data_IF_021414229873
#
_entry.id   IF_021414229873
#
_cell.length_a   1.000
_cell.length_b   1.000
_cell.length_c   1.000
_cell.angle_alpha   90.00
_cell.angle_beta   90.00
_cell.angle_gamma   90.00
#
_symmetry.space_group_name_H-M   'P 1'
#
loop_
_entity.id
_entity.type
_entity.pdbx_description
1 polymer ?
#
# COMPACT_ATOMS: atom_id res chain seq x y z
N UNK A 1 6.55 19.82 14.12
CA UNK A 1 5.40 20.47 14.42
C UNK A 1 3.83 19.81 13.77
N UNK A 2 3.24 19.17 14.44
CA UNK A 2 2.29 18.67 13.27
C UNK A 2 1.07 19.85 12.86
N UNK A 3 1.00 19.57 11.86
CA UNK A 3 -0.26 20.78 10.72
C UNK A 3 -1.07 19.98 10.91
N UNK A 4 -2.29 20.66 10.76
CA UNK A 4 -3.29 21.00 10.69
C UNK A 4 -4.26 21.28 9.10
N UNK A 5 -4.47 20.58 8.41
CA UNK A 5 -4.97 20.67 7.18
C UNK A 5 -6.64 21.09 7.08
N UNK A 6 -7.31 21.91 7.43
CA UNK A 6 -8.73 21.85 7.11
C UNK A 6 -8.96 21.49 5.44
N UNK A 7 -10.02 20.38 5.05
CA UNK A 7 -10.26 19.84 3.90
C UNK A 7 -11.43 20.17 3.71
N UNK A 8 -12.31 21.01 2.74
CA UNK A 8 -13.61 20.42 2.35
C UNK A 8 -13.64 20.23 0.81
N UNK A 9 -15.13 20.24 0.43
CA UNK A 9 -15.36 20.00 -1.46
C UNK A 9 -15.55 21.34 -2.04
N UNK A 10 -14.97 21.40 -3.13
CA UNK A 10 -15.19 22.86 -3.72
C UNK A 10 -15.99 22.43 -4.76
N UNK A 11 -17.00 23.66 -5.24
CA UNK A 11 -17.63 23.34 -6.81
C UNK A 11 -16.28 23.67 -8.08
N UNK A 12 -16.68 22.77 -8.95
CA UNK A 12 -15.88 22.85 -9.97
C UNK A 12 -15.55 24.50 -10.81
N UNK A 13 -16.80 25.28 -10.59
CA UNK A 13 -16.51 27.14 -10.59
C UNK A 13 -15.73 27.62 -9.42
N UNK A 14 -15.36 27.02 -8.39
CA UNK A 14 -14.39 27.79 -7.69
C UNK A 14 -13.19 27.48 -7.74
N UNK A 15 -12.15 28.69 -7.88
CA UNK A 15 -10.80 28.50 -7.67
C UNK A 15 -9.92 28.24 -7.06
N UNK A 16 -9.49 26.89 -6.86
CA UNK A 16 -8.44 26.48 -5.61
C UNK A 16 -7.00 26.36 -6.19
N UNK A 17 -6.44 27.55 -5.08
CA UNK A 17 -4.75 27.28 -5.68
C UNK A 17 -4.47 25.58 -5.59
N UNK A 18 -3.21 25.32 -6.43
CA UNK A 18 -2.90 24.14 -6.19
C UNK A 18 -1.93 23.39 -4.58
N UNK A 19 -1.72 24.56 -4.63
CA UNK A 19 -1.12 24.18 -3.47
C UNK A 19 -2.53 23.75 -1.66
N UNK A 20 -3.28 24.24 -2.16
CA UNK A 20 -4.48 24.41 -1.34
C UNK A 20 -5.34 22.80 -1.47
N UNK A 21 -4.87 22.09 -2.75
CA UNK A 21 -5.37 20.89 -2.80
C UNK A 21 -5.20 19.74 -1.76
N UNK A 22 -6.21 19.03 -1.39
CA UNK A 22 -5.37 17.57 -0.82
C UNK A 22 -4.36 17.02 -1.73
N UNK A 23 -4.66 16.52 -2.60
CA UNK A 23 -3.82 16.43 -3.42
C UNK A 23 -1.90 16.51 -3.95
N UNK A 24 -2.15 17.94 -3.34
CA UNK A 24 -1.12 18.68 -3.20
C UNK A 24 -0.41 18.53 -1.91
N UNK A 25 -1.18 18.27 -0.44
CA UNK A 25 -0.91 18.47 0.61
C UNK A 25 -0.32 16.93 0.61
N UNK A 26 -0.57 15.73 0.45
CA UNK A 26 -0.26 14.21 0.34
C UNK A 26 0.87 14.29 -0.24
N UNK A 27 0.92 15.12 -1.58
CA UNK A 27 2.35 14.89 -2.22
C UNK A 27 3.50 15.59 -1.91
N UNK A 28 3.66 16.46 -0.84
CA UNK A 28 4.38 17.12 0.16
C UNK A 28 5.06 16.68 0.95
N UNK A 29 4.24 15.52 1.75
CA UNK A 29 4.44 14.86 2.85
C UNK A 29 5.28 13.32 2.07
N UNK A 30 4.66 13.08 0.71
CA UNK A 30 5.10 11.95 0.12
C UNK A 30 6.54 12.10 -0.20
N UNK A 31 7.22 13.22 -0.56
CA UNK A 31 8.38 13.86 -1.05
C UNK A 31 9.00 14.85 -0.03
N UNK A 32 8.77 14.82 1.16
CA UNK A 32 8.90 15.44 2.43
C UNK A 32 11.14 14.36 3.10
N UNK A 33 11.53 15.26 2.30
CA UNK A 33 13.38 14.61 2.78
C UNK A 33 13.04 13.95 3.80
N UNK A 34 12.52 14.20 4.81
CA UNK A 34 12.67 14.01 6.24
C UNK A 34 13.12 12.56 6.54
N UNK A 35 13.26 11.89 7.28
CA UNK A 35 14.24 10.47 7.67
C UNK A 35 12.84 10.01 8.64
N UNK A 36 12.81 8.91 8.03
CA UNK A 36 12.13 7.80 8.80
C UNK A 36 12.92 7.31 10.34
N UNK A 37 11.89 7.64 11.44
CA UNK A 37 12.83 7.13 12.82
C UNK A 37 13.11 5.79 13.36
N UNK A 38 14.15 5.08 13.41
CA UNK A 38 14.57 4.37 13.92
C UNK A 38 13.63 3.19 14.55
N UNK A 39 12.91 3.55 15.12
CA UNK A 39 11.76 2.57 16.10
C UNK A 39 10.16 2.61 15.15
N UNK A 40 9.86 3.31 13.90
CA UNK A 40 9.14 3.44 13.09
C UNK A 40 9.64 2.51 11.41
N UNK A 41 11.24 2.48 11.62
CA UNK A 41 11.45 1.35 10.21
C UNK A 41 11.31 0.03 11.23
N UNK A 42 11.98 -0.14 12.49
CA UNK A 42 11.78 -1.25 12.99
C UNK A 42 10.14 -1.84 13.30
N UNK A 43 9.33 -1.04 13.38
CA UNK A 43 7.65 -1.06 13.66
C UNK A 43 7.30 -1.60 12.03
N UNK A 44 7.58 -0.99 11.05
CA UNK A 44 7.42 -1.21 9.25
C UNK A 44 7.68 -2.45 8.83
N UNK A 45 9.08 -3.26 9.38
CA UNK A 45 9.53 -4.51 9.26
C UNK A 45 8.81 -5.68 9.96
N UNK A 46 8.51 -5.12 10.84
CA UNK A 46 7.38 -6.06 11.86
C UNK A 46 6.06 -6.16 10.84
N UNK A 47 5.66 -5.19 10.10
CA UNK A 47 4.52 -5.33 9.55
C UNK A 47 4.53 -5.81 8.10
N UNK A 48 5.36 -5.85 7.41
CA UNK A 48 6.11 -6.95 6.31
C UNK A 48 6.28 -8.00 6.49
N UNK A 49 6.48 -8.53 7.95
CA UNK A 49 6.47 -9.75 8.05
C UNK A 49 5.51 -10.43 8.59
N UNK A 50 4.34 -9.48 8.68
CA UNK A 50 3.32 -9.65 9.55
C UNK A 50 2.42 -10.20 8.05
N UNK A 51 2.34 -9.37 7.27
CA UNK A 51 2.11 -9.42 5.83
C UNK A 51 2.18 -11.02 5.01
N UNK A 52 3.15 -11.21 5.61
CA UNK A 52 4.26 -11.98 4.73
C UNK A 52 3.41 -13.42 5.44
N UNK A 53 3.16 -13.38 6.72
CA UNK A 53 2.66 -14.32 7.51
C UNK A 53 1.48 -14.94 6.94
N UNK A 54 0.13 -13.38 6.75
CA UNK A 54 -1.19 -13.85 6.65
C UNK A 54 -1.01 -14.44 5.36
N UNK A 55 -0.14 -14.30 4.25
CA UNK A 55 -0.53 -14.47 2.72
C UNK A 55 0.13 -15.66 2.53
N UNK A 56 1.21 -16.64 3.23
CA UNK A 56 1.49 -17.67 3.55
C UNK A 56 0.20 -18.42 4.39
N UNK A 57 -0.09 -18.36 4.68
CA UNK A 57 -0.77 -18.70 5.97
C UNK A 57 -2.56 -18.96 4.69
N UNK A 58 -2.83 -18.08 3.85
CA UNK A 58 -4.10 -18.23 2.94
C UNK A 58 -3.91 -18.86 1.72
N UNK A 59 -2.40 -19.00 1.09
CA UNK A 59 -1.30 -19.29 0.04
C UNK A 59 -2.88 -20.20 -1.34
N UNK A 60 -3.52 -21.07 -0.52
CA UNK A 60 -4.38 -22.17 -1.04
C UNK A 60 -5.63 -21.42 -1.06
N UNK A 61 -6.02 -20.84 -0.76
CA UNK A 61 -7.61 -20.51 -0.66
C UNK A 61 -8.06 -19.83 -2.40
N UNK A 62 -9.24 -19.89 -2.09
CA UNK A 62 -9.59 -19.71 -3.61
C UNK A 62 -9.39 -18.98 -4.32
N UNK A 63 -9.67 -17.40 -3.31
CA UNK A 63 -9.49 -16.37 -3.74
C UNK A 63 -8.48 -15.66 -4.44
N UNK A 64 -6.85 -16.47 -3.32
CA UNK A 64 -5.93 -16.41 -4.06
C UNK A 64 -5.01 -16.93 -5.09
N UNK A 65 -5.54 -18.27 -5.20
CA UNK A 65 -5.44 -19.32 -6.50
C UNK A 65 -5.58 -18.31 -7.71
N UNK A 66 -7.16 -18.02 -7.95
CA UNK A 66 -7.80 -16.98 -8.70
C UNK A 66 -7.05 -15.80 -8.70
N UNK A 67 -6.39 -14.94 -8.34
CA UNK A 67 -5.57 -13.72 -8.07
C UNK A 67 -4.28 -13.95 -8.36
N UNK A 68 -3.74 -14.79 -8.07
CA UNK A 68 -2.65 -15.60 -8.96
C UNK A 68 -2.35 -15.96 -10.49
N UNK A 69 -3.13 -16.60 -10.51
CA UNK A 69 -3.85 -17.05 -11.67
C UNK A 69 -4.00 -15.90 -12.73
N UNK A 70 -4.57 -15.24 -12.14
CA UNK A 70 -4.94 -13.84 -13.31
C UNK A 70 -3.27 -12.91 -13.17
N UNK A 71 -2.53 -12.88 -12.04
CA UNK A 71 -1.63 -12.31 -12.37
C UNK A 71 -0.71 -13.04 -13.25
N UNK A 72 -0.40 -13.57 -12.54
CA UNK A 72 0.49 -14.64 -14.16
C UNK A 72 0.21 -14.71 -15.49
N UNK A 73 -1.14 -14.04 -15.80
CA UNK A 73 -1.47 -13.88 -17.39
C UNK A 73 -0.69 -12.56 -17.68
N UNK A 74 -0.45 -12.00 -16.89
CA UNK A 74 0.10 -10.67 -17.38
C UNK A 74 1.77 -10.21 -17.00
N UNK A 75 2.13 -10.29 -18.12
CA UNK A 75 3.57 -9.99 -18.13
C UNK A 75 4.38 -9.05 -17.56
N UNK A 76 5.07 -9.02 -17.18
CA UNK A 76 6.55 -7.45 -16.37
C UNK A 76 5.97 -6.07 -17.19
N UNK A 77 5.13 -5.27 -16.93
CA UNK A 77 4.94 -3.93 -17.73
C UNK A 77 6.45 -3.56 -18.07
N UNK A 78 6.37 -2.82 -19.44
CA UNK A 78 7.45 -1.75 -19.73
C UNK A 78 8.07 -0.94 -18.84
N UNK A 79 9.65 -0.98 -19.09
CA UNK A 79 10.29 0.41 -17.99
C UNK A 79 10.50 -0.44 -16.34
N UNK A 80 10.70 -1.53 -16.41
CA UNK A 80 11.04 -2.06 -14.56
C UNK A 80 11.12 -3.52 -14.99
N UNK A 81 11.41 -4.01 -13.75
CA UNK A 81 12.24 -5.32 -13.49
C UNK A 81 10.67 -6.51 -12.91
N UNK A 82 9.47 -5.76 -12.87
CA UNK A 82 8.22 -6.03 -12.55
C UNK A 82 8.49 -6.75 -10.84
N UNK A 83 7.44 -7.89 -10.25
CA UNK A 83 7.25 -7.68 -9.14
C UNK A 83 6.82 -9.09 -8.89
N UNK A 84 7.33 -9.61 -7.50
CA UNK A 84 7.03 -10.80 -7.57
C UNK A 84 5.87 -11.22 -6.49
N UNK A 85 5.03 -12.24 -6.54
CA UNK A 85 4.05 -12.48 -5.63
C UNK A 85 4.45 -13.55 -4.82
N UNK A 86 4.13 -13.43 -3.68
CA UNK A 86 4.29 -14.32 -2.28
C UNK A 86 4.02 -15.85 -2.55
N UNK A 87 4.52 -16.55 -2.27
CA UNK A 87 4.76 -18.33 -2.64
C UNK A 87 5.43 -18.76 -3.56
N UNK A 88 5.48 -18.14 -4.50
CA UNK A 88 6.51 -18.23 -5.73
C UNK A 88 7.78 -18.17 -5.76
N UNK A 89 8.59 -19.34 -6.26
CA UNK A 89 10.02 -19.30 -6.15
C UNK A 89 10.55 -18.36 -7.24
N UNK A 90 11.21 -17.16 -6.97
CA UNK A 90 12.22 -16.53 -7.85
C UNK A 90 13.87 -16.83 -8.04
N UNK A 91 14.54 -17.94 -7.54
CA UNK A 91 15.44 -18.18 -7.29
C UNK A 91 16.13 -19.50 -8.95
N UNK A 92 15.19 -20.52 -8.89
CA UNK A 92 15.65 -21.08 -9.75
C UNK A 92 15.64 -20.68 -11.57
N UNK A 93 14.43 -19.78 -11.90
CA UNK A 93 14.26 -19.06 -13.46
C UNK A 93 14.19 -17.52 -12.62
N UNK A 94 14.04 -16.70 -13.28
CA UNK A 94 13.25 -15.73 -13.52
C UNK A 94 11.51 -15.73 -13.73
N UNK A 95 11.41 -16.88 -13.46
CA UNK A 95 9.42 -17.08 -13.40
C UNK A 95 9.25 -16.39 -12.77
N UNK A 96 7.93 -15.53 -13.58
CA UNK A 96 6.95 -15.33 -12.94
C UNK A 96 6.62 -14.01 -12.22
N UNK A 97 8.05 -13.16 -12.43
CA UNK A 97 7.64 -11.84 -12.40
C UNK A 97 6.24 -11.39 -13.03
N UNK A 98 5.29 -10.51 -12.03
CA UNK A 98 4.51 -9.95 -13.11
C UNK A 98 4.49 -8.67 -13.27
N UNK A 99 3.69 -7.65 -14.11
CA UNK A 99 3.52 -6.25 -13.75
C UNK A 99 2.84 -5.94 -12.53
N UNK A 100 3.44 -5.13 -12.18
CA UNK A 100 3.16 -4.70 -10.56
C UNK A 100 2.07 -4.11 -9.87
N UNK A 101 1.15 -3.54 -10.93
CA UNK A 101 -0.60 -3.86 -10.63
C UNK A 101 -1.00 -5.12 -10.76
N UNK A 102 -0.68 -5.87 -11.07
CA UNK A 102 -0.67 -7.41 -11.06
C UNK A 102 -0.40 -8.01 -9.69
N UNK A 103 0.95 -7.69 -9.58
CA UNK A 103 1.95 -8.10 -7.93
C UNK A 103 0.86 -7.44 -6.98
N UNK A 104 0.45 -6.30 -6.97
CA UNK A 104 0.11 -5.59 -5.96
C UNK A 104 -1.56 -6.33 -5.76
N UNK A 105 -2.46 -6.31 -6.53
CA UNK A 105 -3.68 -7.54 -7.00
C UNK A 105 -3.33 -8.89 -6.26
N UNK A 106 -2.83 -9.30 -6.22
CA UNK A 106 -2.29 -10.69 -6.26
C UNK A 106 -2.10 -10.98 -4.32
N UNK A 107 -0.92 -10.26 -4.36
CA UNK A 107 -0.54 -9.93 -2.77
C UNK A 107 -1.65 -9.45 -2.01
N UNK A 108 -2.28 -8.14 -2.80
CA UNK A 108 -3.27 -7.77 -1.20
C UNK A 108 -4.19 -8.45 -1.14
N UNK A 109 -4.95 -9.86 -2.10
CA UNK A 109 -5.81 -10.58 -1.61
C UNK A 109 -4.92 -11.35 -0.91
N UNK A 110 -4.26 -11.77 -0.92
CA UNK A 110 -3.33 -12.77 -0.32
C UNK A 110 -3.38 -12.27 1.39
N UNK A 111 -2.77 -10.96 1.60
CA UNK A 111 -2.74 -10.37 2.68
C UNK A 111 -3.88 -10.41 3.84
N UNK A 112 -5.26 -9.58 2.57
CA UNK A 112 -6.27 -9.31 3.35
C UNK A 112 -7.25 -10.40 3.86
N UNK A 113 -7.16 -12.03 3.04
CA UNK A 113 -8.29 -12.92 2.53
C UNK A 113 -8.20 -13.03 4.46
N UNK A 114 -7.87 -13.90 5.51
CA UNK A 114 -7.56 -14.00 6.73
C UNK A 114 -7.88 -13.21 7.40
N UNK A 115 -8.07 -11.35 7.39
CA UNK A 115 -8.64 -10.16 8.20
C UNK A 115 -7.30 -10.53 9.89
N UNK A 116 -6.45 -11.14 9.39
CA UNK A 116 -5.36 -11.55 10.55
C UNK A 116 -4.43 -10.28 11.00
N UNK A 117 -3.90 -9.80 9.70
CA UNK A 117 -2.60 -8.22 10.00
C UNK A 117 -3.57 -7.20 10.66
N UNK A 118 -2.44 -6.34 10.52
CA UNK A 118 -2.71 -4.88 11.52
C UNK A 118 -4.10 -4.62 10.89
N UNK A 119 -4.29 -3.81 12.38
CA UNK A 119 -6.02 -2.98 12.62
C UNK A 119 -5.91 -1.64 13.02
N UNK A 120 -6.52 -0.46 12.38
CA UNK A 120 -6.43 0.74 12.79
C UNK A 120 -8.16 1.56 13.06
N UNK A 121 -8.53 1.31 14.72
CA UNK A 121 -9.73 2.12 14.94
C UNK A 121 -9.74 3.51 15.42
N UNK A 122 -10.31 4.20 14.39
CA UNK A 122 -10.43 5.64 14.65
C UNK A 122 -12.44 5.80 14.26
N UNK A 123 -12.65 6.97 13.43
CA UNK A 123 -13.81 7.64 12.71
C UNK A 123 -14.15 6.50 11.78
N UNK A 124 -12.83 5.74 10.80
CA UNK A 124 -12.81 5.29 10.12
C UNK A 124 -12.54 3.70 10.28
N UNK A 125 -12.82 2.35 10.44
CA UNK A 125 -11.67 1.16 10.71
C UNK A 125 -11.20 0.90 9.31
N UNK A 126 -9.74 0.42 9.36
CA UNK A 126 -9.00 0.30 8.28
C UNK A 126 -7.61 -0.72 9.01
N UNK A 127 -7.44 -1.43 7.25
CA UNK A 127 -5.78 -2.45 7.78
C UNK A 127 -4.92 -1.52 7.46
N UNK A 128 -3.87 -0.56 7.64
CA UNK A 128 -2.80 0.04 6.96
C UNK A 128 -2.14 -1.06 6.39
N UNK A 129 -2.20 -2.43 6.17
CA UNK A 129 -1.32 -3.17 6.05
C UNK A 129 -1.53 -3.30 4.71
N UNK A 130 -2.93 -2.93 4.02
CA UNK A 130 -2.77 -3.31 2.59
C UNK A 130 -2.13 -1.91 1.93
N UNK A 131 -1.80 -1.17 2.49
CA UNK A 131 -0.74 -0.35 1.38
C UNK A 131 0.38 -1.19 1.07
N UNK A 132 1.25 -2.12 1.94
CA UNK A 132 2.06 -2.89 1.89
C UNK A 132 2.63 -3.57 0.47
N UNK A 133 1.37 -4.12 0.10
CA UNK A 133 1.51 -4.72 -1.56
C UNK A 133 1.94 -3.81 -2.23
N UNK A 134 0.47 -3.18 -2.71
CA UNK A 134 1.40 -2.22 -3.90
C UNK A 134 2.50 -1.72 -3.80
N UNK A 135 2.68 -1.09 -2.71
CA UNK A 135 3.91 -0.12 -2.61
C UNK A 135 5.53 -0.92 -2.60
N UNK A 136 5.62 -2.31 -2.40
CA UNK A 136 6.59 -3.64 -2.31
C UNK A 136 6.82 -3.92 -3.41
N UNK A 137 5.30 -4.20 -4.89
CA UNK A 137 5.23 -4.20 -6.04
C UNK A 137 5.61 -2.97 -6.99
N UNK A 138 5.25 -1.87 -6.37
CA UNK A 138 6.24 -0.68 -7.33
C UNK A 138 7.48 -0.55 -7.43
N UNK A 139 8.26 -0.74 -5.51
CA UNK A 139 9.58 -0.84 -5.26
C UNK A 139 10.18 -1.74 -6.03
N UNK A 140 9.78 -2.62 -6.11
CA UNK A 140 9.98 -3.88 -6.89
C UNK A 140 10.88 -3.67 -8.53
N UNK A 141 9.67 -3.18 -9.10
CA UNK A 141 9.75 -3.10 -10.36
C UNK A 141 10.29 -1.87 -10.48
N UNK A 142 10.58 -0.82 -9.91
CA UNK A 142 11.75 0.42 -10.25
C UNK A 142 13.12 0.43 -9.42
N UNK A 143 13.45 -1.26 -9.12
CA UNK A 143 14.50 -1.12 -8.55
C UNK A 143 14.95 -0.44 -7.29
N UNK A 144 14.03 -0.12 -7.09
CA UNK A 144 14.23 0.93 -5.53
C UNK A 144 14.87 0.67 -4.45
N UNK A 145 15.78 0.76 -3.45
CA UNK A 145 16.01 0.49 -2.12
C UNK A 145 15.24 0.43 -0.88
N UNK A 146 15.74 -0.87 0.19
CA UNK A 146 15.21 -0.61 1.35
C UNK A 146 14.56 0.27 1.95
N UNK A 147 15.69 1.42 1.74
CA UNK A 147 15.50 2.79 2.68
C UNK A 147 14.28 3.52 1.98
N UNK A 148 14.01 3.40 0.29
CA UNK A 148 13.06 4.04 -0.32
C UNK A 148 11.47 3.30 -0.16
N UNK A 149 11.52 1.45 0.05
CA UNK A 149 10.35 1.13 0.11
C UNK A 149 9.86 1.12 1.78
N UNK A 150 10.52 1.16 2.91
CA UNK A 150 10.38 2.14 4.39
C UNK A 150 9.99 3.43 4.40
N UNK A 151 10.12 4.58 3.66
CA UNK A 151 9.36 5.75 3.60
C UNK A 151 8.19 5.60 2.69
N UNK A 152 8.40 4.93 1.73
CA UNK A 152 6.99 4.39 0.68
C UNK A 152 5.82 4.33 1.93
N UNK A 153 5.88 3.19 2.65
CA UNK A 153 5.38 2.68 3.94
C UNK A 153 4.59 3.58 4.78
N UNK A 154 5.84 4.18 5.48
CA UNK A 154 5.46 4.95 6.80
C UNK A 154 4.67 6.19 5.40
N UNK A 155 4.74 6.88 4.97
CA UNK A 155 4.00 7.79 4.11
C UNK A 155 2.80 6.88 3.98
N UNK A 156 2.49 6.01 3.34
CA UNK A 156 1.18 5.57 2.77
C UNK A 156 0.42 5.52 4.18
N UNK A 157 1.05 4.84 5.70
CA UNK A 157 0.29 4.21 6.51
C UNK A 157 -0.27 5.71 7.10
N UNK A 158 0.46 7.03 7.30
CA UNK A 158 0.55 8.28 7.93
C UNK A 158 -0.51 9.06 7.33
N UNK A 159 -0.77 8.94 5.77
CA UNK A 159 -1.82 9.51 5.28
C UNK A 159 -3.02 8.68 5.49
N UNK A 160 -3.31 7.26 5.66
CA UNK A 160 -4.42 6.40 5.52
C UNK A 160 -5.16 6.60 7.42
N UNK A 161 -4.17 6.90 7.88
CA UNK A 161 -4.49 7.01 9.12
C UNK A 161 -4.66 8.05 9.98
N UNK A 162 -4.77 9.39 8.77
CA UNK A 162 -4.65 10.52 9.23
C UNK A 162 -6.40 10.67 8.66
N UNK A 163 -6.84 10.35 7.61
CA UNK A 163 -7.70 9.88 7.00
C UNK A 163 -8.91 9.13 7.36
N UNK A 164 -8.46 8.21 8.18
CA UNK A 164 -9.39 7.39 8.42
C UNK A 164 -9.51 7.92 10.24
N UNK A 165 -9.03 8.86 10.69
CA UNK A 165 -9.15 9.60 11.99
C UNK A 165 -9.84 10.82 11.79
N UNK A 166 -10.02 11.28 10.37
CA UNK A 166 -11.03 12.56 10.14
C UNK A 166 -12.12 12.32 9.48
N UNK A 167 -12.68 10.87 8.90
CA UNK A 167 -13.75 10.98 7.93
C UNK A 167 -14.29 9.73 8.14
N UNK A 168 -15.46 9.34 8.98
CA UNK A 168 -16.14 8.51 8.63
C UNK A 168 -16.42 8.40 7.37
N UNK A 169 -16.62 6.80 6.61
CA UNK A 169 -16.83 6.70 5.18
C UNK A 169 -18.09 5.70 5.18
N UNK A 170 -18.00 4.78 6.40
CA UNK A 170 -19.26 3.92 6.53
C UNK A 170 -20.46 4.45 6.89
N UNK A 171 -20.54 5.41 8.12
CA UNK A 171 -21.64 6.52 7.95
C UNK A 171 -22.33 6.75 7.07
N UNK A 172 -21.72 6.73 5.36
CA UNK A 172 -21.94 7.50 4.16
C UNK A 172 -22.14 5.92 3.43
N UNK A 173 -22.05 4.84 3.43
CA UNK A 173 -22.36 3.45 3.20
C UNK A 173 -20.94 3.42 1.85
N UNK A 174 -20.04 4.03 2.50
CA UNK A 174 -18.70 3.88 1.58
C UNK A 174 -18.34 2.83 2.08
N UNK A 175 -17.18 2.25 1.60
CA UNK A 175 -16.04 1.32 2.54
C UNK A 175 -14.86 2.02 2.22
N UNK A 176 -14.34 1.74 3.25
CA UNK A 176 -12.80 2.47 4.02
C UNK A 176 -11.76 2.38 2.86
#
# INVERSE_FOLDING_TARGET
MTVTHHVRVYKSEEPLPREEQLAWKIAEVATDPVEVEPDVVDMVINRIIDNASVAAASLNRGPIVAARAQALAHPVSRGGEGSSIFGLDGTESPAERTSPEWAAWANGVAVRELDYHDTFLAAEYSHPGDNIPPILAVAQHVGADGRALVRGIATGYEIQMDLVRSICLHKHKIDH
#
